data_IF_325867252305
#
_entry.id   IF_325867252305
#
_cell.length_a   1.000
_cell.length_b   1.000
_cell.length_c   1.000
_cell.angle_alpha   90.00
_cell.angle_beta   90.00
_cell.angle_gamma   90.00
#
_symmetry.space_group_name_H-M   'P 1'
#
loop_
_entity.id
_entity.type
_entity.pdbx_description
1 polymer ?
#
# COMPACT_ATOMS: atom_id res chain seq x y z
N UNK A 1 -7.22 6.72 9.66
CA UNK A 1 -6.27 7.56 9.19
C UNK A 1 -7.08 8.98 10.11
N UNK A 2 -5.66 9.65 10.19
CA UNK A 2 -5.94 11.00 10.63
C UNK A 2 -6.08 11.54 9.03
N UNK A 3 -7.10 12.19 9.10
CA UNK A 3 -7.58 13.94 8.12
C UNK A 3 -6.35 13.69 7.57
N UNK A 4 -5.23 14.17 8.32
CA UNK A 4 -4.18 14.73 7.16
C UNK A 4 -3.24 13.77 7.28
N UNK A 5 -3.03 12.27 7.42
CA UNK A 5 -2.57 11.22 6.93
C UNK A 5 -3.59 10.79 5.13
N UNK A 6 -4.73 11.17 5.95
CA UNK A 6 -4.73 10.34 4.38
C UNK A 6 -5.25 11.78 2.92
N UNK A 7 -4.99 12.97 3.58
CA UNK A 7 -4.79 14.10 2.37
C UNK A 7 -3.61 13.67 1.81
N UNK A 8 -2.09 13.64 2.92
CA UNK A 8 -0.99 13.33 2.15
C UNK A 8 -0.79 11.96 1.15
N UNK A 9 -1.35 10.90 2.06
CA UNK A 9 -1.61 9.65 0.97
C UNK A 9 -2.11 9.90 -0.39
N UNK A 10 -3.05 10.78 -0.38
CA UNK A 10 -3.72 10.98 -2.13
C UNK A 10 -2.48 12.54 -2.30
N UNK A 11 -2.18 12.98 -2.00
CA UNK A 11 -1.04 13.97 -2.79
C UNK A 11 -0.32 13.62 -2.95
N UNK A 12 0.79 12.35 -2.33
CA UNK A 12 1.76 11.91 -2.37
C UNK A 12 1.50 10.81 -3.52
N UNK A 13 0.92 10.45 -3.82
CA UNK A 13 0.00 8.98 -5.15
C UNK A 13 -0.18 9.95 -6.36
N UNK A 14 -0.70 11.15 -5.87
CA UNK A 14 -0.65 11.82 -7.35
C UNK A 14 0.26 12.55 -7.95
N UNK A 15 1.76 12.95 -6.49
CA UNK A 15 2.55 13.38 -6.98
C UNK A 15 3.67 12.26 -8.36
N UNK A 16 3.47 11.14 -7.64
CA UNK A 16 4.17 9.96 -8.19
C UNK A 16 3.20 9.55 -9.26
N UNK A 17 2.47 9.95 -9.62
CA UNK A 17 1.40 9.55 -10.91
C UNK A 17 1.00 8.41 -10.79
N UNK A 18 0.27 7.81 -9.80
CA UNK A 18 -0.19 6.53 -9.70
C UNK A 18 -1.97 7.03 -10.39
N UNK A 19 -2.12 5.73 -11.09
CA UNK A 19 -3.28 6.44 -12.83
C UNK A 19 -4.38 6.36 -11.90
N UNK A 20 -5.34 6.00 -10.88
CA UNK A 20 -6.04 5.79 -10.38
C UNK A 20 -6.54 7.07 -9.23
N UNK A 21 -7.40 7.75 -9.68
CA UNK A 21 -7.94 8.97 -8.70
C UNK A 21 -7.68 8.10 -7.05
N UNK A 22 -7.34 8.81 -6.11
CA UNK A 22 -7.70 8.29 -5.16
C UNK A 22 -8.30 9.35 -4.25
N UNK A 23 -9.45 9.57 -3.84
CA UNK A 23 -10.37 10.46 -2.75
C UNK A 23 -9.94 9.95 -1.35
N UNK A 24 -10.75 10.96 -0.71
CA UNK A 24 -10.60 11.13 0.78
C UNK A 24 -11.70 10.16 0.98
N UNK A 25 -13.38 10.08 0.45
CA UNK A 25 -14.04 9.56 0.75
C UNK A 25 -13.54 8.03 0.57
N UNK A 26 -13.03 7.00 -0.56
CA UNK A 26 -12.54 6.01 -0.62
C UNK A 26 -12.10 5.30 0.86
N UNK A 27 -11.35 6.51 1.34
CA UNK A 27 -11.19 5.51 3.18
C UNK A 27 -11.78 5.81 4.42
N UNK A 28 -13.36 6.42 4.01
CA UNK A 28 -14.22 6.43 5.16
C UNK A 28 -14.74 5.28 5.62
N UNK A 29 -14.44 4.20 5.13
CA UNK A 29 -14.83 2.74 5.60
C UNK A 29 -13.37 2.14 4.93
N UNK A 30 -12.79 0.87 5.99
CA UNK A 30 -11.91 0.19 5.08
C UNK A 30 -12.08 -0.60 4.21
N UNK A 31 -11.00 -0.36 3.13
CA UNK A 31 -10.60 -0.55 1.93
C UNK A 31 -9.94 -1.29 1.26
N UNK A 32 -9.53 -2.51 1.81
CA UNK A 32 -8.60 -3.45 1.33
C UNK A 32 -8.20 -3.07 -0.08
N UNK A 33 -8.94 -3.48 -0.83
CA UNK A 33 -8.63 -3.82 -2.73
C UNK A 33 -8.56 -2.77 -2.66
N UNK A 34 -8.74 -1.40 -2.34
CA UNK A 34 -8.02 0.26 -3.19
C UNK A 34 -6.83 0.26 -2.23
N UNK A 35 -6.26 -0.12 -1.31
CA UNK A 35 -4.65 -0.72 -0.78
C UNK A 35 -3.92 -1.80 -1.29
N UNK A 36 -4.70 -2.77 -1.77
CA UNK A 36 -4.00 -3.95 -2.20
C UNK A 36 -3.48 -3.68 -3.84
N UNK A 37 -4.58 -2.99 -4.59
CA UNK A 37 -3.98 -2.36 -5.96
C UNK A 37 -3.05 -1.34 -6.03
N UNK A 38 -3.59 -0.03 -4.66
CA UNK A 38 -2.08 0.44 -4.78
C UNK A 38 -0.90 0.35 -4.58
N UNK A 39 -0.58 -1.10 -3.54
CA UNK A 39 0.82 -1.69 -3.57
C UNK A 39 1.11 -2.47 -4.51
N UNK A 40 0.09 -2.99 -4.92
CA UNK A 40 0.95 -3.73 -6.18
C UNK A 40 1.17 -3.02 -7.26
N UNK A 41 1.04 -1.38 -7.62
CA UNK A 41 1.63 -0.55 -8.78
C UNK A 41 2.57 -0.23 -7.91
N UNK A 42 3.15 -0.03 -6.64
CA UNK A 42 3.93 0.18 -6.01
C UNK A 42 5.12 -0.58 -5.84
N UNK A 43 4.76 -2.35 -6.06
CA UNK A 43 6.14 -3.09 -6.25
C UNK A 43 6.10 -3.32 -7.49
N UNK A 44 5.13 -3.20 -8.62
CA UNK A 44 5.57 -3.05 -9.92
C UNK A 44 6.25 -1.87 -10.27
N UNK A 45 6.38 -0.88 -9.66
CA UNK A 45 7.21 0.57 -9.98
C UNK A 45 8.82 -0.38 -9.68
N UNK A 46 9.42 -0.80 -8.88
CA UNK A 46 10.23 -1.26 -8.35
C UNK A 46 10.69 -2.33 -9.20
N UNK A 47 10.08 -3.52 -9.31
CA UNK A 47 9.84 -4.49 -10.19
C UNK A 47 8.88 -4.71 -10.97
N UNK A 48 8.79 -4.28 -12.02
CA UNK A 48 7.69 -4.44 -13.22
C UNK A 48 7.43 -5.98 -13.70
N UNK A 49 8.44 -7.03 -13.16
CA UNK A 49 8.08 -8.45 -13.75
C UNK A 49 7.35 -9.02 -11.95
N UNK A 50 7.57 -8.25 -10.87
CA UNK A 50 6.78 -8.88 -9.77
C UNK A 50 5.98 -9.52 -9.86
N UNK A 51 5.52 -10.77 -9.80
CA UNK A 51 4.36 -11.65 -9.74
C UNK A 51 3.42 -11.65 -8.87
N UNK A 52 2.72 -10.52 -8.54
CA UNK A 52 1.98 -10.07 -7.68
C UNK A 52 0.64 -9.37 -8.23
N UNK A 53 -0.62 -9.51 -7.61
CA UNK A 53 -2.09 -9.26 -8.14
C UNK A 53 -2.93 -9.20 -6.76
N UNK A 54 -3.87 -7.87 -6.82
CA UNK A 54 -4.59 -7.51 -5.87
C UNK A 54 -5.92 -8.13 -6.30
N UNK A 55 -6.27 -8.64 -7.18
CA UNK A 55 -7.14 -9.43 -7.92
C UNK A 55 -7.63 -10.45 -7.08
N UNK A 56 -7.09 -11.14 -6.32
CA UNK A 56 -7.24 -12.44 -5.46
C UNK A 56 -7.25 -12.06 -3.93
N UNK A 57 -7.53 -11.10 -3.64
CA UNK A 57 -7.90 -10.88 -1.92
C UNK A 57 -8.89 -11.21 -1.50
N UNK A 58 -9.83 -11.75 -1.79
CA UNK A 58 -11.27 -11.84 -1.35
C UNK A 58 -11.26 -12.35 -0.14
N UNK A 59 -10.42 -13.45 0.49
CA UNK A 59 -10.42 -13.90 1.87
C UNK A 59 -9.09 -13.54 2.43
N UNK A 60 -9.89 -13.09 4.03
CA UNK A 60 -8.66 -13.09 4.60
C UNK A 60 -7.50 -13.72 5.20
N UNK A 61 -7.17 -14.97 4.54
CA UNK A 61 -6.17 -15.71 4.16
C UNK A 61 -5.39 -14.93 2.80
N UNK A 62 -5.54 -14.89 1.86
CA UNK A 62 -5.40 -14.22 0.95
C UNK A 62 -5.14 -12.75 1.15
N UNK A 63 -5.53 -12.05 1.58
CA UNK A 63 -4.82 -10.68 2.21
C UNK A 63 -3.29 -10.51 3.17
N UNK A 64 -3.40 -11.59 4.07
CA UNK A 64 -2.32 -11.98 4.57
C UNK A 64 -1.49 -12.60 3.58
N UNK A 65 -1.44 -13.53 2.87
CA UNK A 65 -0.45 -13.98 2.17
C UNK A 65 -0.29 -12.71 0.50
N UNK A 66 -0.87 -11.53 0.36
CA UNK A 66 -0.53 -10.49 -0.18
C UNK A 66 -0.02 -9.88 0.06
N UNK A 67 -0.01 -9.41 1.78
CA UNK A 67 0.76 -8.51 2.10
C UNK A 67 1.76 -9.42 2.56
N UNK A 68 1.90 -10.00 2.80
CA UNK A 68 3.66 -10.40 3.02
C UNK A 68 4.49 -10.69 1.92
N UNK A 69 3.56 -11.08 0.45
CA UNK A 69 4.41 -11.18 -0.44
C UNK A 69 4.77 -9.63 -1.24
N UNK A 70 4.07 -8.29 -1.17
CA UNK A 70 4.29 -7.70 -1.10
C UNK A 70 5.60 -6.97 -0.60
N UNK A 71 5.72 -7.22 1.00
CA UNK A 71 6.57 -6.59 1.61
C UNK A 71 7.47 -7.50 1.37
N UNK A 72 7.81 -8.39 1.48
CA UNK A 72 9.30 -9.62 0.47
C UNK A 72 9.58 -8.84 -1.02
N UNK A 73 8.92 -8.54 -1.79
CA UNK A 73 9.38 -8.20 -2.64
C UNK A 73 9.65 -6.53 -2.49
N UNK A 74 9.47 -5.60 -1.97
CA UNK A 74 10.16 -4.42 -1.89
C UNK A 74 11.23 -4.53 -0.96
N UNK A 75 11.30 -5.68 -0.20
CA UNK A 75 12.51 -5.65 0.51
C UNK A 75 13.97 -6.04 -0.20
N UNK A 76 13.40 -6.57 -1.20
CA UNK A 76 14.21 -7.52 -2.06
C UNK A 76 14.63 -6.71 -2.74
N UNK A 77 13.95 -5.20 -3.62
CA UNK A 77 13.74 -4.38 -4.60
C UNK A 77 14.04 -3.33 -4.64
N UNK A 78 14.24 -2.97 -3.23
CA UNK A 78 14.09 -1.12 -2.88
C UNK A 78 14.79 -0.99 -1.70
N UNK A 79 15.34 -1.47 -1.24
CA UNK A 79 15.93 -1.52 0.24
C UNK A 79 14.99 -0.68 1.17
N UNK A 80 14.13 -1.40 1.04
CA UNK A 80 12.81 -0.67 2.26
C UNK A 80 12.65 -1.93 3.00
N UNK A 81 12.52 -1.33 4.26
CA UNK A 81 12.48 -2.33 5.47
C UNK A 81 10.72 -2.09 5.86
N UNK A 82 9.70 -2.87 5.27
CA UNK A 82 8.78 -2.95 5.96
C UNK A 82 8.46 -3.90 6.74
N UNK A 83 7.55 -3.66 7.86
CA UNK A 83 6.82 -4.19 8.96
C UNK A 83 5.51 -5.25 8.46
N UNK A 84 5.43 -6.58 8.33
CA UNK A 84 4.34 -7.04 7.80
C UNK A 84 3.07 -6.92 8.68
N UNK A 85 3.58 -7.26 10.16
CA UNK A 85 2.71 -6.68 11.06
C UNK A 85 1.89 -5.88 10.94
N UNK A 86 2.57 -4.65 10.65
CA UNK A 86 2.02 -3.04 10.88
C UNK A 86 0.83 -3.24 9.31
N UNK A 87 1.09 -3.39 8.50
CA UNK A 87 1.00 -3.59 7.06
C UNK A 87 -0.61 -4.20 6.96
N UNK A 88 -0.91 -5.58 8.04
CA UNK A 88 -1.73 -6.33 8.03
C UNK A 88 -2.70 -5.16 9.18
N UNK A 89 -2.35 -5.36 10.27
CA UNK A 89 -2.93 -4.54 11.37
C UNK A 89 -3.34 -3.02 11.06
N UNK A 90 -3.13 -2.60 9.81
CA UNK A 90 -3.74 -0.91 9.52
C UNK A 90 -5.06 -0.92 9.83
N UNK A 91 -4.96 -0.80 11.26
CA UNK A 91 -6.03 0.73 11.42
C UNK A 91 -5.62 1.45 10.75
N UNK A 92 -6.66 2.66 9.71
CA UNK A 92 -5.97 3.50 8.88
C UNK A 92 -4.96 4.63 9.29
N UNK A 93 -4.68 5.24 10.57
CA UNK A 93 -3.72 5.87 11.10
C UNK A 93 -2.26 5.81 11.03
N UNK A 94 -1.55 4.76 9.97
CA UNK A 94 -0.12 4.91 10.05
C UNK A 94 0.73 4.79 8.80
N UNK A 95 -0.23 4.92 7.45
CA UNK A 95 0.85 5.44 6.70
C UNK A 95 1.70 6.46 6.11
N UNK A 96 2.16 7.11 7.53
CA UNK A 96 2.72 8.43 7.08
C UNK A 96 4.25 8.55 8.04
N UNK A 97 4.36 7.28 8.83
CA UNK A 97 5.52 7.14 9.55
C UNK A 97 6.75 6.17 8.81
N UNK A 98 6.83 6.27 7.52
CA UNK A 98 8.06 5.63 6.62
C UNK A 98 8.23 6.59 5.55
N UNK A 99 8.46 7.76 5.67
CA UNK A 99 9.38 8.67 4.86
C UNK A 99 10.50 9.08 5.47
N UNK A 100 11.44 8.84 5.25
CA UNK A 100 13.32 8.80 5.90
C UNK A 100 12.96 10.28 5.55
N UNK A 101 13.38 11.18 6.56
CA UNK A 101 13.76 12.66 7.02
C UNK A 101 15.07 12.62 6.36
N UNK A 102 15.18 13.29 5.08
CA UNK A 102 16.22 14.04 4.92
C UNK A 102 15.84 15.54 4.85
#
# INVERSE_FOLDING_TARGET
MSYRELRNLCEMTRAIGYPRILSLENFRTPNFKLVAELLEWIVKRFDPSATISAEHTTTEQDRVLFIKQAVLLLLQNSRLKLNPRKLYQVSPLDFLKFVPSW
#
